data_IF_048854316624
#
_entry.id   IF_048854316624
#
_cell.length_a   1.000
_cell.length_b   1.000
_cell.length_c   1.000
_cell.angle_alpha   90.00
_cell.angle_beta   90.00
_cell.angle_gamma   90.00
#
_symmetry.space_group_name_H-M   'P 1'
#
loop_
_entity.id
_entity.type
_entity.pdbx_description
1 polymer ?
#
# COMPACT_ATOMS: atom_id res chain seq x y z
N UNK A 1 11.95 -1.14 2.14
CA UNK A 1 12.02 -0.29 1.39
C UNK A 1 10.81 -0.13 0.57
N UNK A 2 10.89 1.38 -0.03
CA UNK A 2 9.52 1.11 -0.76
C UNK A 2 9.53 1.07 -1.67
N UNK A 3 8.16 0.58 -2.78
CA UNK A 3 7.94 0.33 -4.17
C UNK A 3 7.87 2.27 -4.58
N UNK A 4 8.54 2.25 -5.12
CA UNK A 4 8.47 4.17 -6.17
C UNK A 4 8.39 3.46 -7.19
N UNK A 5 7.44 4.97 -7.72
CA UNK A 5 6.60 5.19 -8.41
C UNK A 5 6.84 6.72 -9.07
N UNK A 6 7.11 7.10 -10.97
CA UNK A 6 7.13 7.97 -11.22
C UNK A 6 6.10 8.25 -12.11
N UNK A 7 5.06 9.23 -11.48
CA UNK A 7 4.05 9.42 -11.94
C UNK A 7 4.08 10.37 -12.95
N UNK A 8 3.36 11.37 -14.49
CA UNK A 8 3.31 11.68 -15.35
C UNK A 8 3.20 13.33 -15.25
N UNK A 9 2.59 13.61 -13.88
CA UNK A 9 2.62 14.80 -13.40
C UNK A 9 3.85 15.13 -12.54
N UNK A 10 4.71 14.99 -12.55
CA UNK A 10 5.78 14.93 -11.98
C UNK A 10 6.33 14.02 -10.61
N UNK A 11 4.67 14.00 -9.94
CA UNK A 11 4.75 13.40 -8.60
C UNK A 11 5.64 12.03 -8.29
N UNK A 12 6.09 12.29 -7.11
CA UNK A 12 6.75 10.40 -6.92
C UNK A 12 6.06 9.63 -5.60
N UNK A 13 5.62 9.10 -6.05
CA UNK A 13 4.66 7.85 -4.81
C UNK A 13 5.65 6.62 -4.81
N UNK A 14 5.24 7.03 -3.44
CA UNK A 14 6.12 5.78 -2.12
C UNK A 14 4.88 4.67 -1.88
N UNK A 15 5.26 3.58 -1.72
CA UNK A 15 4.56 2.69 -1.43
C UNK A 15 4.87 1.63 -0.48
N UNK A 16 4.20 1.73 0.71
CA UNK A 16 5.18 -0.09 1.42
C UNK A 16 3.87 -0.39 1.74
N UNK A 17 3.96 -1.76 2.37
CA UNK A 17 2.74 -2.43 3.12
C UNK A 17 4.38 -3.01 3.73
N UNK A 18 3.43 -2.91 5.32
CA UNK A 18 4.25 -3.23 6.23
C UNK A 18 3.15 -3.83 7.22
N UNK A 19 3.94 -5.23 7.48
CA UNK A 19 3.24 -6.05 8.79
C UNK A 19 3.58 -6.20 9.77
N UNK A 20 2.88 -5.92 10.63
CA UNK A 20 3.39 -5.27 12.35
C UNK A 20 3.21 -6.54 12.86
N UNK A 21 2.35 -7.47 12.81
CA UNK A 21 2.75 -8.60 13.47
C UNK A 21 1.82 -9.80 12.73
N UNK A 22 2.48 -10.65 13.14
CA UNK A 22 2.42 -12.79 12.73
C UNK A 22 1.58 -13.25 13.62
N UNK A 23 0.48 -13.67 13.51
CA UNK A 23 -0.24 -15.16 14.44
C UNK A 23 0.04 -16.21 13.65
N UNK A 24 0.23 -16.98 14.37
CA UNK A 24 -0.24 -18.94 14.16
C UNK A 24 -1.72 -19.23 14.36
N UNK A 25 -2.71 -19.46 13.79
CA UNK A 25 -3.94 -20.07 14.24
C UNK A 25 -3.67 -21.79 14.53
N UNK A 26 -3.83 -21.52 16.02
CA UNK A 26 -4.34 -23.17 16.74
C UNK A 26 -4.97 -23.97 15.90
N UNK A 27 -3.97 -24.85 15.53
CA UNK A 27 -4.21 -26.24 14.76
C UNK A 27 -5.06 -27.27 15.88
N UNK A 28 -6.83 -27.14 15.50
CA UNK A 28 -7.42 -27.72 16.24
C UNK A 28 -7.78 -29.36 15.95
N UNK A 29 -7.39 -29.41 14.68
CA UNK A 29 -7.61 -31.27 13.86
C UNK A 29 -5.90 -31.62 13.55
N UNK A 30 -5.73 -32.50 13.85
CA UNK A 30 -4.42 -33.68 13.35
C UNK A 30 -4.85 -33.33 11.54
N UNK A 31 -3.26 -32.98 10.97
CA UNK A 31 -3.54 -32.77 9.53
C UNK A 31 -4.13 -31.56 9.04
N UNK A 32 -4.77 -30.16 9.65
CA UNK A 32 -4.98 -29.37 9.58
C UNK A 32 -3.86 -28.02 9.13
N UNK A 33 -4.03 -27.55 8.33
CA UNK A 33 -3.01 -26.99 7.50
C UNK A 33 -2.94 -25.86 8.51
N UNK A 34 -1.62 -25.01 9.01
CA UNK A 34 -1.02 -24.37 9.36
C UNK A 34 -1.22 -22.62 9.16
N UNK A 35 -2.69 -21.91 9.69
CA UNK A 35 -2.74 -20.20 9.04
C UNK A 35 -2.19 -19.44 9.80
N UNK A 36 -1.56 -18.82 8.83
CA UNK A 36 -1.08 -17.75 9.27
C UNK A 36 -1.88 -16.52 9.12
N UNK A 37 -1.96 -15.89 10.22
CA UNK A 37 -2.60 -14.23 10.70
C UNK A 37 -1.75 -13.25 10.70
N UNK A 38 -1.77 -11.88 9.67
CA UNK A 38 -1.24 -10.77 10.21
C UNK A 38 -1.73 -9.48 10.38
N UNK A 39 -1.33 -8.50 11.03
CA UNK A 39 -1.53 -7.34 11.12
C UNK A 39 -0.77 -6.79 9.82
N UNK A 40 -1.54 -5.46 9.53
CA UNK A 40 -0.84 -4.88 8.31
C UNK A 40 -1.29 -3.50 8.43
N UNK A 41 -0.39 -2.80 7.48
CA UNK A 41 -0.64 -1.20 7.61
C UNK A 41 0.06 -1.23 6.08
N UNK A 42 -0.56 -0.34 5.72
CA UNK A 42 -0.41 0.63 3.96
C UNK A 42 0.54 1.82 4.96
N UNK A 43 1.52 2.73 4.08
CA UNK A 43 2.23 3.44 4.08
C UNK A 43 2.20 3.96 2.75
N UNK A 44 1.65 5.10 2.24
CA UNK A 44 1.91 6.14 0.77
C UNK A 44 2.06 7.36 1.42
N UNK A 45 3.10 7.64 0.36
CA UNK A 45 3.42 9.45 0.56
C UNK A 45 3.87 9.84 -0.90
N UNK A 46 3.58 10.67 -1.02
CA UNK A 46 4.07 11.69 -2.66
C UNK A 46 4.49 12.96 -2.10
N UNK A 47 5.66 12.87 -3.05
CA UNK A 47 6.72 14.19 -3.10
C UNK A 47 6.19 14.65 -4.46
N UNK A 48 5.56 16.17 -4.47
CA UNK A 48 4.93 16.73 -5.71
C UNK A 48 5.15 17.56 -5.83
N UNK A 49 5.45 18.22 -7.13
CA UNK A 49 5.92 19.23 -7.41
C UNK A 49 5.21 20.89 -7.08
N UNK A 50 6.16 21.67 -7.33
CA UNK A 50 5.03 22.86 -6.31
C UNK A 50 4.24 23.59 -6.97
N UNK A 51 4.40 23.03 -8.58
CA UNK A 51 2.58 23.72 -9.49
C UNK A 51 1.89 23.25 -9.19
N UNK A 52 1.73 21.75 -8.52
CA UNK A 52 0.67 20.96 -8.37
C UNK A 52 -0.09 21.47 -6.97
N UNK A 53 0.68 22.19 -6.25
CA UNK A 53 0.55 22.60 -4.95
C UNK A 53 -0.73 23.59 -4.65
N UNK A 54 -1.20 23.77 -3.96
CA UNK A 54 -2.56 24.63 -3.87
C UNK A 54 -3.11 24.55 -2.06
N UNK A 55 -4.02 25.53 -1.98
CA UNK A 55 -4.83 25.91 -0.58
C UNK A 55 -5.67 24.49 -0.41
N UNK A 56 -5.28 24.20 1.15
CA UNK A 56 -6.32 23.27 1.24
C UNK A 56 -7.52 22.96 0.91
N UNK A 57 -8.12 21.89 0.44
CA UNK A 57 -10.01 22.29 0.49
C UNK A 57 -10.45 21.98 1.76
N UNK A 58 -11.69 23.05 1.54
CA UNK A 58 -12.33 23.35 3.23
C UNK A 58 -14.26 22.95 2.82
N UNK A 59 -14.53 22.29 3.18
CA UNK A 59 -14.12 21.54 4.29
C UNK A 59 -13.54 20.31 3.79
N UNK A 60 -12.46 19.32 4.72
CA UNK A 60 -12.00 18.45 4.07
C UNK A 60 -12.53 16.95 3.60
N UNK A 61 -12.24 16.10 2.24
CA UNK A 61 -13.20 15.97 1.22
C UNK A 61 -13.29 14.50 2.32
N UNK A 62 -14.40 13.66 2.35
CA UNK A 62 -14.45 12.54 2.84
C UNK A 62 -14.17 11.37 1.56
N UNK A 63 -13.78 10.44 2.33
CA UNK A 63 -13.31 9.66 0.86
C UNK A 63 -14.59 9.09 -0.14
N UNK A 64 -15.68 9.05 0.54
CA UNK A 64 -16.52 9.12 -0.44
C UNK A 64 -17.44 9.87 -1.30
N UNK A 65 -16.87 11.28 -1.31
CA UNK A 65 -16.51 12.63 -1.77
C UNK A 65 -15.39 11.91 -2.95
N UNK A 66 -14.55 11.55 -2.58
CA UNK A 66 -13.47 12.17 -3.39
C UNK A 66 -13.35 10.66 -4.74
N UNK A 67 -13.84 9.66 -3.54
CA UNK A 67 -14.01 8.15 -5.06
C UNK A 67 -15.47 8.68 -6.06
N UNK A 68 -16.53 9.63 -5.86
CA UNK A 68 -17.57 10.15 -6.18
C UNK A 68 -16.66 11.14 -7.48
N UNK A 69 -15.85 11.35 -7.16
CA UNK A 69 -15.40 12.76 -8.09
C UNK A 69 -15.10 12.27 -9.34
N UNK A 70 -15.82 12.68 -10.04
CA UNK A 70 -16.15 12.59 -11.61
C UNK A 70 -15.08 12.94 -12.68
N UNK A 71 -14.01 14.22 -12.01
CA UNK A 71 -13.23 14.96 -12.80
C UNK A 71 -11.32 14.94 -12.26
N UNK A 72 -11.86 13.59 -11.22
CA UNK A 72 -10.67 12.81 -11.16
C UNK A 72 -9.35 12.42 -12.13
N UNK A 73 -8.48 13.10 -12.53
CA UNK A 73 -7.56 12.46 -14.17
C UNK A 73 -6.55 11.44 -13.53
N UNK A 74 -6.80 10.24 -14.61
CA UNK A 74 -6.42 9.16 -14.21
C UNK A 74 -4.19 9.76 -14.56
N UNK A 75 -3.66 9.05 -14.07
CA UNK A 75 -2.31 9.61 -14.23
C UNK A 75 -1.42 8.24 -14.68
N UNK A 76 -0.82 8.42 -15.72
CA UNK A 76 0.30 7.47 -16.01
C UNK A 76 1.39 7.42 -14.90
N UNK A 77 2.05 5.98 -14.92
CA UNK A 77 3.00 5.75 -13.87
C UNK A 77 4.18 5.07 -14.47
N UNK A 78 5.35 5.32 -13.69
CA UNK A 78 6.24 4.56 -14.47
C UNK A 78 6.70 3.91 -13.15
N UNK A 79 7.44 2.51 -13.02
CA UNK A 79 7.24 2.29 -12.13
C UNK A 79 9.26 2.04 -11.91
N UNK A 80 9.31 2.73 -10.83
CA UNK A 80 11.43 2.71 -10.51
C UNK A 80 11.48 1.53 -9.33
N UNK A 81 10.94 0.94 -8.94
CA UNK A 81 11.20 -0.08 -8.30
C UNK A 81 10.04 -0.57 -7.41
N UNK A 82 10.00 -1.42 -7.08
CA UNK A 82 9.32 -2.88 -6.21
C UNK A 82 9.86 -4.09 -5.90
N UNK A 83 10.74 -3.54 -4.50
CA UNK A 83 11.45 -4.07 -3.46
C UNK A 83 10.39 -5.48 -3.14
N UNK A 84 10.86 -6.51 -2.81
CA UNK A 84 10.32 -7.37 -1.76
C UNK A 84 10.69 -7.12 -0.32
N UNK A 85 9.60 -6.95 0.11
CA UNK A 85 10.61 -6.85 2.32
C UNK A 85 10.28 -8.19 2.36
N UNK A 86 11.24 -8.65 3.41
CA UNK A 86 11.65 -9.74 3.77
C UNK A 86 11.28 -9.39 5.83
N UNK A 87 10.74 -10.56 6.42
CA UNK A 87 10.45 -10.94 7.61
C UNK A 87 11.22 -12.38 7.77
N UNK A 88 11.64 -12.14 8.81
CA UNK A 88 11.99 -13.41 9.74
C UNK A 88 11.30 -13.23 10.88
N UNK A 89 10.38 -14.96 10.66
CA UNK A 89 9.74 -15.19 12.17
C UNK A 89 10.05 -16.36 13.06
N UNK A 90 9.67 -16.53 14.17
CA UNK A 90 10.35 -16.75 15.54
C UNK A 90 10.48 -18.46 15.05
N UNK A 91 9.62 -18.74 14.28
CA UNK A 91 9.57 -20.10 13.65
C UNK A 91 11.00 -20.84 12.93
N UNK A 92 11.54 -19.39 12.62
CA UNK A 92 12.70 -20.12 11.44
C UNK A 92 12.28 -19.69 10.11
N UNK A 93 10.94 -19.85 10.13
CA UNK A 93 10.18 -19.24 8.55
C UNK A 93 10.64 -17.53 8.30
N UNK A 94 10.69 -17.57 6.99
CA UNK A 94 10.79 -16.23 6.19
C UNK A 94 9.53 -15.80 5.63
N UNK A 95 9.11 -14.55 5.61
CA UNK A 95 7.74 -13.91 5.20
C UNK A 95 8.43 -13.22 4.24
N UNK A 96 7.56 -13.18 2.80
CA UNK A 96 8.48 -11.69 1.84
C UNK A 96 6.75 -11.21 1.50
N UNK A 97 6.73 -9.79 1.63
CA UNK A 97 5.41 -9.41 0.64
C UNK A 97 6.20 -8.36 -0.22
N UNK A 98 5.47 -7.60 -0.83
CA UNK A 98 5.39 -6.73 -1.99
C UNK A 98 4.02 -6.01 -2.49
N UNK A 99 4.11 -5.09 -2.26
CA UNK A 99 2.91 -3.93 -2.88
C UNK A 99 3.22 -3.51 -4.53
N UNK A 100 2.15 -3.69 -4.95
CA UNK A 100 2.09 -3.00 -6.43
C UNK A 100 1.46 -2.08 -6.88
N UNK A 101 1.43 -0.91 -7.05
CA UNK A 101 0.31 0.12 -7.33
C UNK A 101 -0.41 -0.13 -8.69
N UNK A 102 -1.94 -0.40 -8.79
CA UNK A 102 -1.90 -0.81 -10.39
C UNK A 102 -2.66 0.26 -11.03
N UNK A 103 -3.06 1.68 -10.12
CA UNK A 103 -3.69 2.31 -11.06
C UNK A 103 -3.62 3.82 -9.93
N UNK A 104 -3.71 5.15 -10.45
CA UNK A 104 -3.22 6.22 -9.78
C UNK A 104 -4.40 7.26 -10.11
N UNK A 105 -5.25 8.22 -9.42
CA UNK A 105 -5.82 9.15 -9.96
C UNK A 105 -5.78 10.41 -9.32
N UNK A 106 -5.64 11.67 -9.48
CA UNK A 106 -5.14 12.69 -9.19
C UNK A 106 -6.89 13.47 -8.90
N UNK A 107 -6.83 13.70 -7.91
CA UNK A 107 -8.42 14.59 -7.29
C UNK A 107 -8.44 15.68 -7.71
N UNK A 108 -9.24 16.56 -7.99
CA UNK A 108 -9.28 18.00 -7.97
C UNK A 108 -9.05 18.74 -6.20
N UNK A 109 -9.66 17.63 -5.09
CA UNK A 109 -9.31 18.24 -3.86
C UNK A 109 -7.81 18.24 -3.60
N UNK A 110 -7.17 19.23 -2.50
CA UNK A 110 -5.56 19.44 -2.45
C UNK A 110 -5.81 19.23 -0.39
N UNK A 111 -4.92 18.38 -0.35
CA UNK A 111 -4.95 17.92 1.34
C UNK A 111 -4.50 18.69 2.07
N UNK A 112 -4.73 18.65 3.64
CA UNK A 112 -3.92 19.92 4.61
C UNK A 112 -2.52 19.74 4.32
N UNK A 113 -1.73 19.23 3.82
CA UNK A 113 0.15 19.48 3.12
C UNK A 113 0.06 20.18 2.22
N UNK A 114 -1.36 20.72 1.69
CA UNK A 114 -0.76 21.11 0.44
C UNK A 114 -0.75 20.66 -1.12
N UNK A 115 -0.26 19.03 -0.65
CA UNK A 115 -0.41 18.55 -2.17
C UNK A 115 -1.78 17.95 -2.44
N UNK A 116 -1.79 17.82 -3.93
CA UNK A 116 -3.00 16.59 -4.51
C UNK A 116 -3.35 15.73 -3.42
N UNK A 117 -4.66 15.46 -3.29
CA UNK A 117 -4.93 14.03 -2.96
C UNK A 117 -4.80 12.88 -4.09
N UNK A 118 -4.26 11.89 -4.30
CA UNK A 118 -4.47 11.22 -5.12
C UNK A 118 -5.13 9.81 -4.41
N UNK A 119 -6.24 9.10 -5.58
CA UNK A 119 -6.85 7.53 -5.47
C UNK A 119 -5.73 6.67 -6.07
N UNK A 120 -5.19 5.79 -4.95
CA UNK A 120 -4.58 4.74 -5.86
C UNK A 120 -4.86 3.40 -5.40
N UNK A 121 -5.23 2.60 -6.47
CA UNK A 121 -5.12 1.19 -6.43
C UNK A 121 -3.97 0.45 -6.16
N UNK A 122 -4.19 -0.41 -5.48
CA UNK A 122 -2.91 -2.00 -4.86
C UNK A 122 -3.12 -2.92 -4.93
N UNK A 123 -2.08 -3.82 -5.06
CA UNK A 123 -2.36 -5.45 -5.00
C UNK A 123 -1.02 -5.54 -3.87
N UNK A 124 -1.34 -6.32 -3.04
CA UNK A 124 -0.31 -6.92 -2.12
C UNK A 124 0.03 -8.66 -2.00
N UNK A 125 1.02 -8.46 -2.87
CA UNK A 125 1.56 -10.26 -2.65
C UNK A 125 2.44 -10.50 -1.39
N UNK A 126 2.18 -11.78 -0.97
CA UNK A 126 3.06 -12.44 0.43
C UNK A 126 2.91 -13.73 0.10
N UNK A 127 4.12 -14.04 0.27
CA UNK A 127 4.41 -15.63 0.32
C UNK A 127 5.11 -15.86 1.64
N UNK A 128 5.19 -17.34 2.22
CA UNK A 128 6.03 -17.91 3.05
C UNK A 128 7.32 -18.31 2.47
N UNK A 129 7.77 -18.53 2.90
CA UNK A 129 9.35 -19.58 2.62
C UNK A 129 9.50 -20.79 3.61
N UNK A 130 9.37 -21.33 3.92
CA UNK A 130 9.67 -22.77 4.69
C UNK A 130 11.23 -23.63 5.01
N UNK A 131 11.36 -24.14 6.11
CA UNK A 131 12.33 -24.91 6.53
C UNK A 131 13.12 -25.30 5.19
N UNK A 132 11.93 -26.07 4.21
CA UNK A 132 12.03 -27.29 3.37
C UNK A 132 11.94 -26.29 1.68
N UNK A 133 11.82 -25.03 1.78
CA UNK A 133 11.68 -24.42 0.33
C UNK A 133 10.54 -24.79 -0.50
N UNK A 134 9.34 -24.60 0.57
CA UNK A 134 8.22 -25.10 0.09
C UNK A 134 7.53 -23.46 -0.08
N UNK A 135 7.53 -22.83 -1.56
CA UNK A 135 6.77 -21.67 -2.01
C UNK A 135 5.31 -22.26 -1.16
N UNK A 136 4.40 -21.37 -0.64
CA UNK A 136 3.33 -21.47 -0.90
C UNK A 136 2.97 -19.74 -0.44
N UNK A 137 2.05 -19.63 -1.63
CA UNK A 137 1.79 -18.20 -1.56
C UNK A 137 0.59 -18.33 -1.03
N UNK A 138 0.38 -16.53 -0.22
CA UNK A 138 -0.18 -16.89 1.06
C UNK A 138 -1.90 -16.07 0.70
N UNK A 139 -1.61 -15.19 0.11
CA UNK A 139 -2.68 -14.58 -0.68
C UNK A 139 -2.44 -12.92 -1.33
N UNK A 140 -3.35 -13.25 -2.38
CA UNK A 140 -3.84 -11.18 -3.03
C UNK A 140 -4.09 -10.95 -2.32
N UNK A 141 -4.38 -9.00 -1.98
CA UNK A 141 -5.25 -8.81 -1.34
C UNK A 141 -4.79 -7.27 -2.77
N UNK A 142 -6.24 -7.30 -2.65
CA UNK A 142 -6.29 -6.19 -3.33
C UNK A 142 -7.09 -4.80 -2.71
N UNK A 143 -6.74 -3.52 -2.97
CA UNK A 143 -7.32 -2.51 -1.53
C UNK A 143 -7.31 -1.13 -2.53
N UNK A 144 -8.05 -0.13 -2.62
CA UNK A 144 -8.00 1.05 -2.36
C UNK A 144 -7.67 2.27 -1.92
N UNK A 145 -6.60 2.94 -1.99
CA UNK A 145 -6.36 3.68 -0.63
C UNK A 145 -6.57 4.89 -1.14
N UNK A 146 -6.09 5.99 -0.47
CA UNK A 146 -6.05 7.40 -0.61
C UNK A 146 -5.07 7.64 -0.16
N UNK A 147 -4.18 8.34 -1.30
CA UNK A 147 -2.90 8.75 -0.59
C UNK A 147 -2.79 10.12 0.10
N UNK A 148 -2.76 9.93 1.51
CA UNK A 148 -2.29 11.31 2.22
C UNK A 148 -0.57 11.18 2.77
N UNK A 149 0.28 12.25 2.86
CA UNK A 149 1.39 12.89 3.15
C UNK A 149 1.45 12.44 4.80
N UNK A 150 0.29 11.79 5.32
CA UNK A 150 0.23 11.79 6.82
C UNK A 150 -0.72 10.84 7.26
N UNK A 151 -0.66 9.72 6.76
CA UNK A 151 -0.94 8.43 7.22
C UNK A 151 -0.16 7.78 7.97
N UNK A 152 -0.44 8.13 9.44
CA UNK A 152 0.42 7.79 10.34
C UNK A 152 0.14 6.47 10.70
N UNK A 153 1.14 5.49 10.37
CA UNK A 153 1.08 4.52 10.47
C UNK A 153 0.56 4.16 12.35
N UNK A 154 -1.04 3.15 12.66
CA UNK A 154 -0.87 2.90 13.70
C UNK A 154 -0.36 2.25 14.36
N UNK A 155 0.04 2.59 15.24
CA UNK A 155 1.10 2.36 16.54
C UNK A 155 0.38 0.68 17.23
#
# INVERSE_FOLDING_TARGET
>A
MYSRYRLEDGTILLAKYVVTKFYLTPVTEPGAEVHYQSTSSFVLATICPEYLRGKPSVPPPTLEELRAQKDAIAVRMAIESEPWNYYDLADGTGFFTRIRVTSVKRTKSIGTDGDPIYLVDSRTFGFRMGNDDVYAPVKELTHSIIGQRNQSIPG
#
